data_IF_514210730331
#
_entry.id   IF_514210730331
#
_cell.length_a   1.000
_cell.length_b   1.000
_cell.length_c   1.000
_cell.angle_alpha   90.00
_cell.angle_beta   90.00
_cell.angle_gamma   90.00
#
_symmetry.space_group_name_H-M   'P 1'
#
loop_
_entity.id
_entity.type
_entity.pdbx_description
1 polymer ?
#
# COMPACT_ATOMS: atom_id res chain seq x y z
N UNK A 1 -4.73 32.25 -1.03
CA UNK A 1 -5.70 31.05 -1.63
C UNK A 1 -5.42 30.56 -2.52
N UNK A 2 -5.50 29.18 -1.98
CA UNK A 2 -4.94 28.01 -2.89
C UNK A 2 -6.68 27.82 -3.29
N UNK A 3 -6.73 27.70 -5.09
CA UNK A 3 -8.11 27.28 -5.84
C UNK A 3 -8.07 25.74 -5.26
N UNK A 4 -9.39 25.99 -5.34
CA UNK A 4 -10.50 24.22 -4.82
C UNK A 4 -10.10 24.08 -5.98
N UNK A 5 -9.49 23.39 -7.02
CA UNK A 5 -10.05 22.69 -8.03
C UNK A 5 -11.02 21.83 -7.61
N UNK A 6 -12.05 21.77 -7.74
CA UNK A 6 -13.58 20.70 -7.38
C UNK A 6 -13.06 19.81 -8.91
N UNK A 7 -11.82 18.85 -8.84
CA UNK A 7 -11.47 17.91 -9.17
C UNK A 7 -12.05 17.01 -8.98
N UNK A 8 -13.45 16.81 -9.85
CA UNK A 8 -14.73 15.54 -9.65
C UNK A 8 -13.99 14.31 -9.43
N UNK A 9 -13.49 13.89 -8.65
CA UNK A 9 -13.34 12.53 -8.25
C UNK A 9 -14.07 11.24 -9.47
N UNK A 10 -12.78 10.65 -10.20
CA UNK A 10 -13.26 9.56 -11.08
C UNK A 10 -14.15 8.97 -10.10
N UNK A 11 -15.56 8.12 -10.90
CA UNK A 11 -16.51 7.24 -10.31
C UNK A 11 -15.82 5.87 -9.99
N UNK A 12 -15.72 4.84 -8.92
CA UNK A 12 -15.48 3.72 -8.28
C UNK A 12 -15.50 2.76 -10.01
N UNK A 13 -16.28 2.84 -10.47
CA UNK A 13 -16.49 2.12 -11.85
C UNK A 13 -15.43 2.68 -13.17
N UNK A 14 -15.58 3.77 -13.37
CA UNK A 14 -14.32 4.35 -14.12
C UNK A 14 -12.70 4.00 -13.84
N UNK A 15 -12.75 4.09 -12.44
CA UNK A 15 -11.21 4.04 -12.05
C UNK A 15 -10.85 2.41 -12.34
N UNK A 16 -12.24 1.01 -12.13
CA UNK A 16 -11.98 -0.15 -12.29
C UNK A 16 -11.57 -0.28 -13.59
N UNK A 17 -12.11 0.47 -14.27
CA UNK A 17 -11.95 0.15 -16.15
C UNK A 17 -10.77 0.67 -16.45
N UNK A 18 -10.23 1.85 -15.84
CA UNK A 18 -8.98 2.28 -16.55
C UNK A 18 -7.82 1.37 -15.94
N UNK A 19 -8.09 0.63 -14.80
CA UNK A 19 -7.11 -0.10 -13.94
C UNK A 19 -6.98 -1.49 -14.96
N UNK A 20 -8.31 -1.57 -15.57
CA UNK A 20 -8.26 -3.00 -16.07
C UNK A 20 -7.68 -2.77 -17.72
N UNK A 21 -7.85 -1.55 -18.17
CA UNK A 21 -6.89 -1.19 -19.28
C UNK A 21 -5.81 -1.07 -19.31
N UNK A 22 -5.25 -0.74 -18.49
CA UNK A 22 -4.15 -0.27 -18.48
C UNK A 22 -3.05 -1.77 -17.79
N UNK A 23 -4.14 -2.74 -17.23
CA UNK A 23 -3.19 -4.15 -16.53
C UNK A 23 -3.54 -4.79 -18.44
N UNK A 24 -4.37 -5.05 -19.44
CA UNK A 24 -4.16 -5.44 -20.17
C UNK A 24 -3.23 -4.52 -21.45
N UNK A 25 -3.13 -3.40 -21.08
CA UNK A 25 -1.82 -2.58 -22.03
C UNK A 25 -0.26 -3.15 -21.65
N UNK A 26 -0.25 -3.44 -20.39
CA UNK A 26 1.34 -3.40 -19.84
C UNK A 26 1.31 -4.96 -19.83
N UNK A 27 0.66 -5.86 -19.59
CA UNK A 27 0.92 -7.56 -19.28
C UNK A 27 -0.12 -8.27 -20.16
N UNK A 28 -0.70 -7.94 -21.15
CA UNK A 28 -1.26 -8.42 -22.07
C UNK A 28 -0.87 -8.09 -23.49
N UNK A 29 -1.41 -9.08 -24.90
CA UNK A 29 -1.18 -9.03 -25.82
C UNK A 29 -1.95 -8.30 -26.27
N UNK A 30 -2.36 -6.68 -26.24
CA UNK A 30 -3.02 -5.34 -26.87
C UNK A 30 -2.88 -5.25 -28.30
N UNK A 31 -3.12 -5.62 -29.30
CA UNK A 31 -2.15 -5.41 -30.84
C UNK A 31 -2.86 -3.82 -30.87
N UNK A 32 -3.76 -3.55 -30.87
CA UNK A 32 -3.93 -1.93 -31.03
C UNK A 32 -5.03 -1.27 -30.01
N UNK A 33 -4.06 -0.29 -29.21
CA UNK A 33 -5.30 0.41 -28.32
C UNK A 33 -4.98 2.12 -28.79
N UNK A 34 -6.43 3.09 -28.63
CA UNK A 34 -5.44 3.86 -28.58
C UNK A 34 -4.65 4.60 -28.09
N UNK A 35 -3.54 5.45 -28.04
CA UNK A 35 -2.80 6.01 -27.40
C UNK A 35 -3.39 6.99 -26.49
N UNK A 36 -4.37 7.91 -26.43
CA UNK A 36 -5.46 8.67 -26.02
C UNK A 36 -6.37 7.67 -25.13
N UNK A 37 -6.86 6.82 -25.33
CA UNK A 37 -7.43 6.17 -24.63
C UNK A 37 -6.66 5.87 -23.13
N UNK A 38 -5.20 5.27 -23.67
CA UNK A 38 -3.71 4.79 -22.74
C UNK A 38 -3.80 6.16 -21.63
N UNK A 39 -3.52 7.37 -22.25
CA UNK A 39 -3.28 8.20 -21.81
C UNK A 39 -4.30 8.79 -20.70
N UNK A 40 -5.54 8.69 -20.91
CA UNK A 40 -6.63 8.92 -20.12
C UNK A 40 -7.08 8.11 -18.72
N UNK A 41 -6.74 6.78 -19.71
CA UNK A 41 -7.21 6.12 -18.27
C UNK A 41 -5.52 6.18 -17.18
N UNK A 42 -4.39 6.63 -17.83
CA UNK A 42 -3.05 7.20 -16.75
C UNK A 42 -3.50 8.20 -15.94
N UNK A 43 -4.34 9.20 -16.71
CA UNK A 43 -4.84 10.33 -15.42
C UNK A 43 -5.73 9.52 -14.87
N UNK A 44 -7.20 9.26 -15.05
CA UNK A 44 -7.63 8.74 -14.49
C UNK A 44 -7.03 7.88 -12.95
N UNK A 45 -5.97 7.20 -13.18
CA UNK A 45 -5.27 6.21 -12.13
C UNK A 45 -4.07 7.27 -11.29
N UNK A 46 -4.11 8.53 -11.56
CA UNK A 46 -3.45 9.39 -11.32
C UNK A 46 -4.28 10.20 -10.03
N UNK A 47 -5.04 10.91 -10.67
CA UNK A 47 -6.31 11.55 -10.09
C UNK A 47 -6.99 10.38 -8.32
N UNK A 48 -7.09 9.27 -8.87
CA UNK A 48 -7.50 8.12 -8.21
C UNK A 48 -6.55 8.28 -6.75
N UNK A 49 -4.86 7.87 -7.29
CA UNK A 49 -3.87 8.12 -6.64
C UNK A 49 -3.46 9.31 -6.00
N UNK A 50 -3.58 10.23 -6.26
CA UNK A 50 -3.75 11.95 -5.37
C UNK A 50 -4.09 11.78 -4.43
N UNK A 51 -5.69 11.47 -4.40
CA UNK A 51 -6.97 11.22 -3.65
C UNK A 51 -6.46 11.08 -2.29
N UNK A 52 -5.37 9.91 -2.34
CA UNK A 52 -5.12 9.09 -1.52
C UNK A 52 -4.52 10.06 -0.29
N UNK A 53 -3.73 11.52 -0.98
CA UNK A 53 -2.59 12.46 0.31
C UNK A 53 -3.43 12.86 1.29
N UNK A 54 -4.19 13.42 1.11
CA UNK A 54 -4.82 13.86 2.18
C UNK A 54 -5.45 13.31 3.73
N UNK A 55 -6.32 11.99 3.21
CA UNK A 55 -6.37 10.79 4.13
C UNK A 55 -4.82 10.54 4.49
N UNK A 56 -3.66 9.81 3.79
CA UNK A 56 -2.74 9.61 4.14
C UNK A 56 -2.01 10.71 5.11
N UNK A 57 -2.33 11.92 4.84
CA UNK A 57 -1.32 12.50 5.88
C UNK A 57 -2.29 12.66 7.42
N UNK A 58 -3.43 12.56 7.46
CA UNK A 58 -3.91 11.98 8.54
C UNK A 58 -3.63 11.34 9.53
N UNK A 59 -3.47 10.32 8.91
CA UNK A 59 -3.21 8.89 9.14
C UNK A 59 -1.97 8.62 9.90
N UNK A 60 -0.60 9.47 8.91
CA UNK A 60 0.51 9.68 9.23
C UNK A 60 0.81 10.81 10.46
N UNK A 61 -0.42 11.79 11.07
CA UNK A 61 0.22 12.53 11.89
C UNK A 61 -0.85 11.64 13.02
N UNK A 62 -1.78 11.20 12.95
CA UNK A 62 -1.86 10.35 14.21
C UNK A 62 -1.64 9.38 14.45
N UNK A 63 -0.70 8.57 13.57
CA UNK A 63 0.53 7.29 13.92
C UNK A 63 1.18 8.08 14.52
N UNK A 64 1.78 9.47 13.78
CA UNK A 64 3.12 9.53 14.80
C UNK A 64 2.79 10.69 15.97
N UNK A 65 1.84 10.82 16.69
CA UNK A 65 0.80 11.21 17.73
C UNK A 65 0.92 9.97 18.79
N UNK A 66 0.86 8.96 17.93
CA UNK A 66 0.69 7.68 19.37
C UNK A 66 1.98 6.79 19.55
N UNK A 67 3.12 6.89 18.50
CA UNK A 67 4.14 6.43 18.56
C UNK A 67 4.93 7.55 19.37
N UNK A 68 4.79 8.72 19.56
CA UNK A 68 5.69 9.77 20.64
C UNK A 68 4.46 10.15 22.03
N UNK A 69 3.64 9.00 22.16
CA UNK A 69 2.98 8.83 23.49
C UNK A 69 3.55 7.41 23.95
N UNK A 70 4.14 6.68 22.88
CA UNK A 70 4.56 5.46 23.34
C UNK A 70 6.44 5.45 23.89
N UNK A 71 6.08 6.88 23.48
CA UNK A 71 7.93 7.61 23.91
C UNK A 71 8.91 6.91 22.93
N UNK A 72 8.57 6.84 21.86
CA UNK A 72 9.19 6.04 20.99
C UNK A 72 9.94 7.43 19.64
N UNK A 73 11.25 7.52 19.89
CA UNK A 73 11.57 8.54 18.93
C UNK A 73 12.03 8.36 17.65
N UNK A 74 11.09 7.99 16.88
CA UNK A 74 10.77 7.22 15.63
C UNK A 74 10.66 7.10 14.73
N UNK A 75 10.72 7.77 13.23
CA UNK A 75 10.26 8.89 11.94
C UNK A 75 8.58 7.67 11.36
N UNK A 76 8.24 8.37 11.43
CA UNK A 76 7.17 7.93 10.86
C UNK A 76 7.31 8.79 8.99
N UNK A 77 7.13 7.79 8.01
CA UNK A 77 6.98 8.19 6.66
C UNK A 77 5.79 7.98 6.03
N UNK A 78 5.31 8.52 4.93
CA UNK A 78 4.43 8.42 4.29
C UNK A 78 4.63 8.31 2.83
N UNK A 79 3.56 7.76 1.90
CA UNK A 79 4.28 7.16 0.33
C UNK A 79 3.41 6.84 -0.01
N UNK A 80 2.86 7.41 -1.41
CA UNK A 80 1.87 7.20 -3.01
C UNK A 80 2.49 6.05 -3.31
N UNK A 81 1.62 4.89 -3.62
CA UNK A 81 2.45 3.93 -4.76
C UNK A 81 2.30 4.14 -5.90
N UNK A 82 3.59 4.13 -6.91
CA UNK A 82 3.35 4.33 -8.13
C UNK A 82 2.81 3.68 -8.69
N UNK A 83 2.33 4.36 -10.03
CA UNK A 83 1.16 3.53 -10.66
C UNK A 83 1.61 2.84 -11.47
N UNK A 84 3.46 2.27 -12.07
CA UNK A 84 3.66 0.91 -12.73
C UNK A 84 3.29 -0.51 -11.76
N UNK A 85 3.50 0.22 -10.20
CA UNK A 85 3.46 -0.84 -9.09
C UNK A 85 2.05 -1.15 -8.50
N UNK A 86 1.04 -0.15 -8.89
CA UNK A 86 -0.42 -0.23 -9.18
C UNK A 86 -0.85 -1.23 -9.85
N UNK A 87 -0.35 -1.22 -10.91
CA UNK A 87 -0.77 -1.53 -12.49
C UNK A 87 -0.54 -3.25 -12.19
N UNK A 88 1.04 -3.49 -11.63
CA UNK A 88 1.80 -4.97 -11.72
C UNK A 88 1.52 -5.74 -10.11
N UNK A 89 0.47 -4.76 -9.26
CA UNK A 89 -0.55 -5.67 -8.29
C UNK A 89 -1.41 -6.11 -9.06
N UNK A 90 -1.82 -5.15 -9.77
CA UNK A 90 -3.42 -5.57 -10.16
C UNK A 90 -3.39 -7.05 -10.97
N UNK A 91 -2.11 -6.93 -11.57
CA UNK A 91 -1.63 -8.04 -12.71
C UNK A 91 -1.40 -9.28 -11.84
N UNK A 92 -0.87 -9.11 -10.77
CA UNK A 92 -1.01 -10.14 -9.82
C UNK A 92 -2.17 -10.97 -8.98
N UNK A 93 -3.12 -10.07 -9.10
CA UNK A 93 -4.11 -9.88 -8.41
C UNK A 93 -5.15 -10.19 -9.19
N UNK A 94 -5.98 -10.66 -10.39
CA UNK A 94 -6.82 -10.71 -11.73
C UNK A 94 -7.91 -10.80 -10.67
N UNK A 95 -8.40 -10.58 -9.91
CA UNK A 95 -10.16 -10.45 -9.64
C UNK A 95 -9.59 -9.66 -8.75
N UNK A 96 -8.68 -8.65 -8.25
CA UNK A 96 -9.10 -7.44 -7.75
C UNK A 96 -9.33 -6.13 -8.20
N UNK A 97 -10.32 -4.99 -8.26
CA UNK A 97 -10.81 -4.19 -8.64
C UNK A 97 -9.40 -3.21 -8.36
N UNK A 98 -9.54 -2.15 -8.89
CA UNK A 98 -8.31 -1.23 -8.36
C UNK A 98 -8.82 -0.30 -7.40
N UNK A 99 -9.94 0.45 -7.22
CA UNK A 99 -10.76 0.93 -6.59
C UNK A 99 -10.60 0.27 -4.85
N UNK A 100 -10.49 -1.06 -4.98
CA UNK A 100 -10.41 -1.76 -3.66
C UNK A 100 -9.26 -1.82 -3.64
N UNK A 101 -8.05 -1.39 -3.97
CA UNK A 101 -6.51 -1.62 -3.29
C UNK A 101 -6.26 -1.00 -2.47
N UNK A 102 -6.05 -1.41 -0.90
CA UNK A 102 -5.18 -0.76 0.02
C UNK A 102 -4.45 -0.43 0.50
N UNK A 103 -3.95 -0.58 -0.45
CA UNK A 103 -1.81 0.42 -0.35
C UNK A 103 -2.11 1.09 -1.46
N UNK A 104 -2.51 1.66 -2.09
CA UNK A 104 -2.44 2.83 -2.50
C UNK A 104 -1.53 3.99 -2.09
N UNK A 105 -2.24 4.02 -1.00
CA UNK A 105 -1.81 5.34 -0.02
C UNK A 105 -0.48 3.99 1.22
N UNK A 106 -0.05 4.63 1.89
CA UNK A 106 0.50 3.79 2.89
C UNK A 106 1.64 4.76 3.50
N UNK A 107 1.25 4.57 5.26
CA UNK A 107 1.93 5.14 6.27
C UNK A 107 2.84 4.10 6.99
N UNK A 108 4.22 4.49 7.41
CA UNK A 108 5.21 3.03 7.89
C UNK A 108 5.99 4.33 8.97
N UNK A 109 5.74 3.12 10.30
CA UNK A 109 6.40 3.74 11.14
C UNK A 109 8.08 2.52 11.52
N UNK A 110 8.91 2.69 11.73
CA UNK A 110 10.13 2.03 12.00
C UNK A 110 10.38 1.96 13.39
N UNK A 111 10.54 1.29 14.42
CA UNK A 111 10.69 1.39 15.58
C UNK A 111 12.04 0.60 15.92
N UNK A 112 12.40 0.99 17.27
CA UNK A 112 13.55 0.26 17.60
C UNK A 112 13.65 -0.79 17.63
N UNK A 113 12.82 -1.57 18.11
CA UNK A 113 12.81 -2.85 18.45
C UNK A 113 11.19 -3.80 18.75
N UNK A 114 11.02 -5.17 18.72
CA UNK A 114 9.45 -5.80 18.63
C UNK A 114 9.08 -4.91 20.21
N UNK A 115 9.48 -4.95 21.73
CA UNK A 115 8.86 -4.35 22.45
C UNK A 115 7.73 -3.38 22.43
N UNK A 116 8.62 -2.05 21.41
CA UNK A 116 8.08 -0.87 20.93
C UNK A 116 7.40 -1.10 20.37
N UNK A 117 7.43 -2.05 18.91
CA UNK A 117 6.57 -2.43 18.00
C UNK A 117 5.38 -2.80 18.48
N UNK A 118 4.69 -3.51 19.49
CA UNK A 118 3.92 -4.03 20.30
C UNK A 118 2.97 -3.11 21.30
N UNK A 119 3.62 -2.11 21.92
CA UNK A 119 3.69 -0.76 22.60
C UNK A 119 2.23 -0.17 21.58
N UNK A 120 3.40 0.21 20.11
CA UNK A 120 2.61 0.93 19.51
C UNK A 120 1.03 0.69 18.79
N UNK A 121 1.47 -0.70 18.39
CA UNK A 121 0.46 -1.94 17.88
C UNK A 121 -0.57 -2.00 18.65
N UNK A 122 -0.48 -2.00 19.90
CA UNK A 122 -1.87 -2.37 21.33
C UNK A 122 -2.18 -0.55 21.07
N UNK A 123 -1.26 0.60 21.22
CA UNK A 123 -2.26 1.86 21.19
C UNK A 123 -2.73 2.25 19.76
N UNK A 124 -2.45 1.49 18.35
CA UNK A 124 -3.49 1.78 17.29
C UNK A 124 -4.67 0.77 17.67
N UNK A 125 -4.23 -0.19 18.15
CA UNK A 125 -5.83 -1.24 18.49
C UNK A 125 -6.46 -0.50 19.77
N UNK A 126 -6.40 0.30 20.28
CA UNK A 126 -7.00 0.84 21.13
C UNK A 126 -7.85 2.10 20.51
N UNK A 127 -7.53 2.92 20.08
CA UNK A 127 -7.47 4.17 19.42
C UNK A 127 -8.49 4.15 17.91
N UNK A 128 -7.80 2.96 17.05
CA UNK A 128 -8.19 3.28 15.72
C UNK A 128 -8.91 1.93 15.07
N UNK A 129 -9.52 0.85 16.08
CA UNK A 129 -9.95 -0.45 16.28
C UNK A 129 -10.81 -0.47 15.23
N UNK A 130 -12.20 0.62 15.48
CA UNK A 130 -13.46 0.72 14.08
C UNK A 130 -12.69 1.46 13.08
N UNK A 131 -11.59 2.34 13.03
CA UNK A 131 -11.64 2.64 11.63
C UNK A 131 -10.78 1.45 10.63
N UNK A 132 -10.17 0.08 11.30
CA UNK A 132 -9.77 -1.00 10.59
C UNK A 132 -10.69 -1.44 9.89
N UNK A 133 -10.40 -2.00 8.39
CA UNK A 133 -11.32 -2.35 7.54
C UNK A 133 -11.04 -4.02 7.89
N UNK A 134 -10.11 -4.25 8.68
CA UNK A 134 -9.82 -5.78 9.02
C UNK A 134 -9.01 -6.01 10.24
N UNK A 135 -9.14 -7.05 10.59
CA UNK A 135 -8.22 -7.34 11.08
C UNK A 135 -6.49 -6.96 11.08
N UNK A 136 -5.44 -7.08 12.04
CA UNK A 136 -4.03 -6.86 11.09
C UNK A 136 -3.60 -7.99 11.10
N UNK A 137 -2.90 -8.40 9.70
CA UNK A 137 -1.47 -8.73 9.57
C UNK A 137 -0.20 -8.78 10.20
N UNK A 138 -0.30 -9.79 10.89
CA UNK A 138 1.50 -9.77 11.93
C UNK A 138 2.06 -10.90 10.74
N UNK A 139 2.71 -10.60 10.05
CA UNK A 139 3.85 -11.14 9.05
C UNK A 139 5.22 -11.24 10.16
N UNK A 140 5.08 -10.56 11.55
CA UNK A 140 6.42 -10.92 12.22
C UNK A 140 5.99 -12.64 12.91
N UNK A 141 4.89 -12.81 13.35
CA UNK A 141 4.83 -14.30 13.69
C UNK A 141 4.39 -15.18 12.49
N UNK A 142 3.98 -14.79 11.43
CA UNK A 142 3.82 -15.09 10.30
C UNK A 142 4.38 -14.78 8.79
N UNK A 143 5.55 -14.88 8.63
CA UNK A 143 6.63 -14.10 7.75
C UNK A 143 6.08 -14.28 6.13
N UNK A 144 6.20 -13.65 5.51
CA UNK A 144 6.11 -13.96 4.26
C UNK A 144 7.17 -14.83 3.61
N UNK A 145 6.78 -15.99 2.67
CA UNK A 145 8.04 -16.90 2.10
C UNK A 145 9.00 -16.46 1.73
N UNK A 146 9.42 -14.88 1.15
CA UNK A 146 10.47 -14.26 1.43
C UNK A 146 11.25 -13.85 2.55
N UNK A 147 11.06 -14.14 3.32
CA UNK A 147 11.41 -14.25 4.44
C UNK A 147 11.15 -12.65 5.27
N UNK A 148 9.91 -11.76 4.46
CA UNK A 148 9.30 -10.46 4.69
C UNK A 148 8.68 -10.37 6.38
N UNK A 149 9.00 -9.63 7.00
CA UNK A 149 8.14 -9.25 8.64
C UNK A 149 7.85 -7.77 8.49
N UNK A 150 6.71 -7.59 9.39
CA UNK A 150 5.76 -6.56 9.43
C UNK A 150 4.99 -6.61 10.30
N UNK A 151 4.52 -5.39 10.88
CA UNK A 151 2.89 -5.50 11.24
C UNK A 151 1.89 -4.90 10.26
N UNK A 152 1.01 -5.25 9.56
CA UNK A 152 0.11 -4.67 8.56
C UNK A 152 -1.05 -4.67 9.00
N UNK A 153 -1.53 -3.02 8.94
CA UNK A 153 -2.98 -2.80 9.05
C UNK A 153 -3.51 -1.82 8.20
N UNK A 154 -4.78 -1.85 7.93
CA UNK A 154 -5.53 -1.09 6.94
C UNK A 154 -6.47 0.08 7.63
N UNK A 155 -6.17 1.16 7.86
CA UNK A 155 -7.31 1.98 8.51
C UNK A 155 -7.90 2.53 6.97
N UNK A 156 -9.50 3.17 7.42
CA UNK A 156 -10.43 3.67 6.38
C UNK A 156 -10.06 4.95 7.21
N UNK A 157 -10.10 5.96 6.06
CA UNK A 157 -9.84 7.47 6.75
C UNK A 157 -10.42 8.09 4.97
N UNK A 158 -11.70 9.47 5.45
CA UNK A 158 -12.18 9.96 4.48
C UNK A 158 -12.67 9.12 3.06
N UNK A 159 -13.07 7.70 3.41
CA UNK A 159 -13.76 6.92 2.50
C UNK A 159 -12.86 6.21 1.30
N UNK A 160 -11.10 6.19 2.42
CA UNK A 160 -9.79 5.74 1.28
C UNK A 160 -8.99 4.64 2.39
N UNK A 161 -8.95 3.67 1.88
CA UNK A 161 -7.97 2.52 2.52
C UNK A 161 -6.15 3.21 2.84
N UNK A 162 -6.03 3.29 4.11
CA UNK A 162 -4.39 3.74 3.89
C UNK A 162 -3.61 2.33 5.00
N UNK A 163 -2.63 1.70 4.34
CA UNK A 163 -2.03 0.73 4.95
C UNK A 163 -1.00 1.13 5.60
N UNK A 164 -1.17 0.77 6.73
CA UNK A 164 -0.08 1.25 7.99
C UNK A 164 0.79 0.19 8.36
N UNK A 165 2.31 0.43 8.11
CA UNK A 165 3.23 -0.63 8.62
C UNK A 165 3.92 -0.52 9.72
N UNK A 166 3.99 -0.93 10.60
CA UNK A 166 4.98 -1.58 11.59
C UNK A 166 5.93 -1.86 11.47
N UNK A 167 7.50 -1.53 11.92
CA UNK A 167 8.94 -2.36 11.53
C UNK A 167 9.35 -2.23 12.64
N UNK A 168 10.80 -3.13 12.77
CA UNK A 168 11.61 -2.42 14.09
C UNK A 168 12.49 -1.87 13.14
N UNK A 169 13.69 -1.45 13.54
CA UNK A 169 15.07 -0.84 12.25
C UNK A 169 15.70 -2.30 11.86
N UNK A 170 15.80 -3.30 12.48
CA UNK A 170 16.44 -4.44 11.80
C UNK A 170 15.83 -5.20 10.57
N UNK A 171 14.17 -5.33 10.85
CA UNK A 171 12.81 -5.61 9.40
C UNK A 171 13.28 -4.31 8.74
N UNK A 172 13.18 -3.51 8.85
CA UNK A 172 13.68 -2.48 7.89
C UNK A 172 14.80 -2.26 7.00
N UNK A 173 15.80 -2.87 7.90
CA UNK A 173 16.92 -2.46 7.15
C UNK A 173 16.85 -4.25 6.22
N UNK A 174 16.49 -4.96 6.81
CA UNK A 174 16.22 -6.73 5.70
C UNK A 174 15.18 -6.14 4.71
N UNK A 175 14.54 -5.59 4.68
CA UNK A 175 13.66 -5.15 4.02
C UNK A 175 13.94 -4.28 2.49
N UNK A 176 15.39 -3.54 2.87
CA UNK A 176 15.67 -2.59 2.02
C UNK A 176 16.98 -3.45 1.77
N UNK A 177 17.86 -3.98 2.25
CA UNK A 177 18.89 -5.28 1.58
C UNK A 177 18.62 -6.31 0.60
N UNK A 178 17.46 -6.52 0.22
CA UNK A 178 16.79 -7.99 -0.67
C UNK A 178 17.53 -8.28 -1.38
N UNK A 179 18.15 -9.21 -1.14
CA UNK A 179 19.02 -10.22 -2.47
C UNK A 179 18.09 -10.31 -3.79
N UNK A 180 18.09 -10.68 -5.25
CA UNK A 180 17.49 -11.50 -5.82
C UNK A 180 16.36 -12.19 -5.72
N UNK A 181 15.52 -12.61 -6.19
CA UNK A 181 14.56 -13.66 -5.99
C UNK A 181 15.32 -14.99 -6.28
N UNK A 182 15.38 -16.20 -5.89
CA UNK A 182 15.19 -17.53 -6.23
C UNK A 182 14.52 -17.63 -7.43
N UNK A 183 14.80 -17.36 -8.31
CA UNK A 183 14.42 -18.48 -9.89
C UNK A 183 13.21 -19.71 -9.50
N UNK A 184 12.49 -20.04 -10.24
CA UNK A 184 12.29 -21.33 -10.18
C UNK A 184 12.99 -22.70 -9.86
N UNK A 185 12.85 -23.42 -9.08
CA UNK A 185 13.46 -24.34 -9.30
C UNK A 185 13.30 -25.35 -10.46
N UNK A 186 14.10 -25.42 -10.89
CA UNK A 186 14.00 -25.95 -11.88
C UNK A 186 14.25 -27.88 -12.10
N UNK A 187 13.31 -28.37 -12.41
CA UNK A 187 13.10 -29.90 -12.30
C UNK A 187 14.58 -30.49 -12.83
N UNK A 188 15.32 -31.02 -11.92
CA UNK A 188 15.77 -32.51 -12.37
C UNK A 188 15.24 -33.95 -12.05
N UNK A 189 13.90 -34.11 -11.73
CA UNK A 189 14.04 -35.34 -12.73
C UNK A 189 15.30 -36.42 -12.84
N UNK A 190 14.80 -37.49 -11.85
CA UNK A 190 15.87 -38.28 -12.02
C UNK A 190 16.17 -39.51 -13.31
N UNK A 191 17.27 -39.48 -13.26
CA UNK A 191 17.47 -41.08 -13.78
C UNK A 191 18.21 -41.76 -13.03
#
# INVERSE_FOLDING_TARGET
>A
MMDSVNLELPSKTQINKCGKLLKRAMYGQLTMTDESEIEHAIEVVRQFRAAHAYPMLKVRSGLTSMVRTELADEAVTQRLKRVPRIVRKLHRMPNMPLASLEDVGGVRSVLLDGPQLEKVRARIMKNWRSQLIRDPRDYIESPKDIGYRAVHLVVERDGRAIEVQLRTRGQQEWAEREPPRRGAAGRRRGS
#
